data_IF_271025840671
#
_entry.id   IF_271025840671
#
_cell.length_a   1.000
_cell.length_b   1.000
_cell.length_c   1.000
_cell.angle_alpha   90.00
_cell.angle_beta   90.00
_cell.angle_gamma   90.00
#
_symmetry.space_group_name_H-M   'P 1'
#
loop_
_entity.id
_entity.type
_entity.pdbx_description
1 polymer ?
#
# COMPACT_ATOMS: atom_id res chain seq x y z
N UNK A 1 -1.41 11.17 -14.98
CA UNK A 1 -2.52 10.37 -14.14
C UNK A 1 -3.80 11.41 -13.84
N UNK A 2 -5.07 10.79 -13.94
CA UNK A 2 -6.22 11.66 -13.73
C UNK A 2 -6.42 11.29 -12.37
N UNK A 3 -7.27 11.83 -11.86
CA UNK A 3 -7.57 11.84 -10.22
C UNK A 3 -8.52 10.40 -9.93
N UNK A 4 -8.84 10.28 -11.06
CA UNK A 4 -9.38 8.84 -11.23
C UNK A 4 -8.57 7.18 -10.91
N UNK A 5 -7.75 7.19 -11.80
CA UNK A 5 -6.45 6.31 -11.79
C UNK A 5 -5.60 6.51 -10.64
N UNK A 6 -5.30 8.03 -9.90
CA UNK A 6 -5.05 8.03 -8.61
C UNK A 6 -5.92 7.35 -7.57
N UNK A 7 -6.74 7.80 -7.41
CA UNK A 7 -8.03 7.12 -6.44
C UNK A 7 -8.04 5.56 -6.66
N UNK A 8 -8.29 5.27 -7.80
CA UNK A 8 -8.10 3.66 -8.29
C UNK A 8 -6.96 2.89 -7.23
N UNK A 9 -5.73 3.47 -7.95
CA UNK A 9 -4.44 3.18 -7.36
C UNK A 9 -4.58 3.45 -6.03
N UNK A 10 -4.49 3.81 -5.49
CA UNK A 10 -5.15 4.21 -3.57
C UNK A 10 -5.93 3.40 -3.17
N UNK A 11 -6.89 2.75 -4.02
CA UNK A 11 -7.87 2.10 -3.30
C UNK A 11 -7.28 0.69 -3.36
N UNK A 12 -6.46 0.11 -4.62
CA UNK A 12 -5.55 -0.89 -4.71
C UNK A 12 -4.64 -1.11 -3.78
N UNK A 13 -3.74 -0.46 -3.45
CA UNK A 13 -2.83 -0.59 -2.40
C UNK A 13 -3.56 -0.67 -0.80
N UNK A 14 -4.52 0.09 -0.49
CA UNK A 14 -5.75 0.05 0.43
C UNK A 14 -6.10 -1.29 0.53
N UNK A 15 -6.24 -1.88 -0.34
CA UNK A 15 -6.49 -3.46 -0.21
C UNK A 15 -5.28 -4.42 -0.29
N UNK A 16 -4.48 -4.10 -0.82
CA UNK A 16 -3.37 -5.30 -0.64
C UNK A 16 -2.42 -5.23 0.88
N UNK A 17 -3.14 -3.67 1.36
CA UNK A 17 -2.51 -3.57 2.60
C UNK A 17 -3.92 -4.29 3.76
N UNK A 18 -4.55 -4.84 3.72
CA UNK A 18 -5.62 -5.26 4.59
C UNK A 18 -5.31 -6.83 4.18
N UNK A 19 -5.10 -7.18 2.74
CA UNK A 19 -4.69 -8.78 1.83
C UNK A 19 -3.88 -8.86 2.95
N UNK A 20 -2.80 -8.34 3.16
CA UNK A 20 -1.14 -8.49 4.17
C UNK A 20 -1.67 -9.12 5.35
N UNK A 21 -2.35 -8.17 5.87
CA UNK A 21 -2.67 -8.18 7.26
C UNK A 21 -3.58 -9.21 7.81
N UNK A 22 -4.45 -9.80 6.36
CA UNK A 22 -5.39 -11.28 6.71
C UNK A 22 -4.84 -12.31 6.53
N UNK A 23 -3.78 -12.40 5.36
CA UNK A 23 -3.00 -14.03 4.83
C UNK A 23 -2.12 -14.04 5.67
N UNK A 24 -1.41 -12.91 6.17
CA UNK A 24 0.20 -13.26 6.67
C UNK A 24 -0.12 -12.67 8.02
N UNK A 25 0.02 -13.93 9.08
CA UNK A 25 0.06 -13.40 10.74
C UNK A 25 1.54 -13.01 10.86
N UNK A 26 1.03 -11.53 11.72
CA UNK A 26 1.96 -11.18 12.41
C UNK A 26 2.77 -12.06 13.38
N UNK A 27 3.91 -12.95 13.47
CA UNK A 27 4.45 -13.61 14.18
C UNK A 27 6.03 -13.80 13.60
N UNK A 28 6.66 -14.06 14.69
CA UNK A 28 8.72 -14.31 14.54
C UNK A 28 8.64 -14.55 12.82
N UNK A 29 8.88 -15.18 12.16
CA UNK A 29 8.74 -15.22 10.53
C UNK A 29 8.89 -14.52 9.94
N UNK A 30 6.96 -13.96 9.73
CA UNK A 30 6.40 -13.03 8.70
C UNK A 30 6.69 -11.73 9.30
N UNK A 31 6.89 -11.29 10.84
CA UNK A 31 6.83 -9.95 10.41
C UNK A 31 7.70 -8.87 10.09
N UNK A 32 8.80 -9.51 10.00
CA UNK A 32 9.57 -8.63 8.92
C UNK A 32 9.63 -8.24 7.39
N UNK A 33 9.02 -9.55 7.12
CA UNK A 33 8.05 -9.16 5.50
C UNK A 33 6.94 -8.53 5.17
N UNK A 34 6.27 -8.46 6.35
CA UNK A 34 5.00 -7.63 6.61
C UNK A 34 5.18 -6.42 6.42
N UNK A 35 5.94 -5.95 7.47
CA UNK A 35 6.74 -4.57 7.33
C UNK A 35 7.68 -4.01 6.35
N UNK A 36 7.87 -4.99 5.86
CA UNK A 36 8.55 -4.08 4.51
C UNK A 36 7.95 -4.40 3.35
N UNK A 37 6.67 -5.24 3.39
CA UNK A 37 5.63 -4.74 2.06
C UNK A 37 4.95 -3.49 2.89
N UNK A 38 4.50 -3.28 3.97
CA UNK A 38 3.38 -2.08 4.43
C UNK A 38 4.47 -1.27 4.03
N UNK A 39 5.78 -1.33 4.50
CA UNK A 39 6.35 0.29 4.13
C UNK A 39 6.42 -0.14 2.63
N UNK A 40 6.30 -0.15 1.76
CA UNK A 40 6.40 -0.50 0.23
C UNK A 40 5.50 0.19 -0.22
N UNK A 41 3.86 -0.63 0.26
CA UNK A 41 3.08 0.23 0.00
C UNK A 41 2.36 1.35 0.21
N UNK A 42 3.09 2.13 1.28
CA UNK A 42 3.08 3.37 1.75
C UNK A 42 3.97 4.51 1.49
N UNK A 43 5.00 3.32 0.50
CA UNK A 43 5.36 4.42 -0.06
C UNK A 43 5.14 4.78 -1.49
N UNK A 44 4.31 3.50 -2.21
CA UNK A 44 3.71 3.91 -3.24
C UNK A 44 2.69 5.12 -3.01
N UNK A 45 1.78 5.13 -1.66
CA UNK A 45 0.86 5.73 -1.65
C UNK A 45 1.51 7.37 -1.47
N UNK A 46 2.54 7.10 -0.72
CA UNK A 46 3.55 8.42 -0.71
C UNK A 46 3.16 9.43 -2.06
N UNK A 47 3.99 8.59 -2.96
CA UNK A 47 4.42 8.80 -4.25
C UNK A 47 2.96 9.20 -4.94
N UNK A 48 2.30 8.53 -4.77
CA UNK A 48 1.12 9.06 -5.30
C UNK A 48 -0.09 10.36 -5.03
N UNK A 49 0.78 10.37 -3.86
CA UNK A 49 0.19 11.80 -2.85
C UNK A 49 1.35 13.42 -3.36
N UNK A 50 2.30 12.70 -4.35
CA UNK A 50 3.09 13.66 -4.84
C UNK A 50 2.92 14.21 -6.14
N UNK A 51 1.98 13.17 -6.62
CA UNK A 51 1.71 13.00 -8.55
C UNK A 51 0.42 13.92 -8.09
N UNK A 52 0.10 15.02 -7.88
CA UNK A 52 -1.18 15.44 -7.86
C UNK A 52 -1.09 16.84 -8.86
N UNK A 53 -2.37 16.80 -10.12
CA UNK A 53 -2.68 17.45 -10.83
C UNK A 53 -3.21 19.01 -10.13
N UNK A 54 -2.94 19.46 -10.70
CA UNK A 54 -3.21 21.03 -10.57
C UNK A 54 -4.33 21.51 -11.34
#
# INVERSE_FOLDING_TARGET
>A
MTDQERQKAEELISQLEMSVGQIFPRNGANAGLITTMIQALNGLRSLLGVVRPH
#
